data_IF_082576215352
#
_entry.id   IF_082576215352
#
_cell.length_a   1.000
_cell.length_b   1.000
_cell.length_c   1.000
_cell.angle_alpha   90.00
_cell.angle_beta   90.00
_cell.angle_gamma   90.00
#
_symmetry.space_group_name_H-M   'P 1'
#
loop_
_entity.id
_entity.type
_entity.pdbx_description
1 polymer ?
#
# COMPACT_ATOMS: atom_id res chain seq x y z
N UNK A 1 -27.15 5.18 4.16
CA UNK A 1 -26.34 4.20 5.02
C UNK A 1 -25.24 3.62 3.63
N UNK A 2 -24.19 3.62 3.95
CA UNK A 2 -23.25 3.64 3.18
C UNK A 2 -22.61 2.23 3.63
N UNK A 3 -22.41 1.13 2.70
CA UNK A 3 -21.62 0.22 3.12
C UNK A 3 -20.35 0.04 2.93
N UNK A 4 -19.02 -0.29 3.61
CA UNK A 4 -18.46 -0.69 3.43
C UNK A 4 -17.72 -2.06 2.98
N UNK A 5 -17.06 -2.67 2.04
CA UNK A 5 -16.77 -3.89 1.46
C UNK A 5 -15.04 -3.52 1.41
N UNK A 6 -14.23 -4.61 2.40
CA UNK A 6 -13.14 -4.66 2.34
C UNK A 6 -12.49 -5.91 1.80
N UNK A 7 -11.40 -5.75 1.20
CA UNK A 7 -10.70 -7.32 0.05
C UNK A 7 -9.16 -7.37 0.66
N UNK A 8 -9.13 -7.85 1.63
CA UNK A 8 -7.47 -7.64 2.60
C UNK A 8 -6.16 -8.01 1.43
N UNK A 9 -6.60 -8.88 0.70
CA UNK A 9 -5.78 -9.14 -0.25
C UNK A 9 -5.54 -8.25 -1.60
N UNK A 10 -6.79 -7.65 -1.72
CA UNK A 10 -6.64 -6.52 -2.79
C UNK A 10 -6.08 -5.55 -2.42
N UNK A 11 -6.36 -5.13 -1.17
CA UNK A 11 -5.28 -4.46 -0.57
C UNK A 11 -3.85 -4.12 -0.12
N UNK A 12 -3.46 -5.24 0.04
CA UNK A 12 -2.33 -5.76 -0.10
C UNK A 12 -1.46 -6.25 -1.31
N UNK A 13 -2.26 -6.23 -2.35
CA UNK A 13 -1.81 -6.01 -4.22
C UNK A 13 -1.43 -4.80 -4.37
N UNK A 14 -2.47 -4.16 -4.32
CA UNK A 14 -1.97 -2.72 -4.14
C UNK A 14 -1.15 -1.90 -3.49
N UNK A 15 -1.00 -2.34 -2.09
CA UNK A 15 0.34 -1.85 -1.20
C UNK A 15 1.51 -1.76 -2.06
N UNK A 16 2.05 -3.41 -2.75
CA UNK A 16 2.96 -4.25 -3.70
C UNK A 16 3.08 -3.26 -4.56
N UNK A 17 2.16 -3.11 -5.44
CA UNK A 17 1.99 -2.22 -6.81
C UNK A 17 2.36 -0.75 -6.13
N UNK A 18 1.78 -0.11 -5.60
CA UNK A 18 2.37 1.31 -5.29
C UNK A 18 3.74 1.29 -4.44
N UNK A 19 4.40 0.09 -4.20
CA UNK A 19 5.81 0.13 -4.00
C UNK A 19 6.60 -0.02 -5.37
N UNK A 20 6.16 -0.97 -5.77
CA UNK A 20 6.86 -0.85 -7.29
C UNK A 20 6.81 0.99 -7.60
N UNK A 21 5.95 1.50 -7.89
CA UNK A 21 5.95 2.80 -8.59
C UNK A 21 6.55 3.64 -7.35
N UNK A 22 6.67 3.48 -6.38
CA UNK A 22 7.71 4.23 -5.87
C UNK A 22 9.23 3.96 -5.94
N UNK A 23 9.73 2.63 -6.30
CA UNK A 23 11.08 2.43 -6.06
C UNK A 23 11.54 2.94 -8.15
N UNK A 24 10.37 2.78 -9.14
CA UNK A 24 10.74 3.36 -10.35
C UNK A 24 10.72 5.02 -10.26
N UNK A 25 9.77 5.23 -9.44
CA UNK A 25 9.84 6.75 -9.44
C UNK A 25 11.30 7.45 -8.88
N UNK A 26 11.85 6.53 -7.64
CA UNK A 26 13.27 6.81 -7.17
C UNK A 26 14.42 6.34 -8.16
N UNK A 27 14.30 5.49 -8.91
CA UNK A 27 15.22 5.45 -9.75
C UNK A 27 15.62 6.00 -11.05
N UNK A 28 13.95 6.80 -11.51
CA UNK A 28 13.94 8.26 -12.33
C UNK A 28 14.83 8.98 -12.04
N UNK A 29 14.25 9.58 -10.53
CA UNK A 29 15.16 10.57 -10.24
C UNK A 29 16.51 11.03 -9.94
N UNK A 30 17.17 9.52 -9.63
CA UNK A 30 18.57 9.52 -9.45
C UNK A 30 19.18 9.57 -10.77
N UNK A 31 18.67 8.83 -11.65
CA UNK A 31 18.69 8.60 -13.35
C UNK A 31 19.23 9.91 -13.70
N UNK A 32 18.02 10.92 -13.29
CA UNK A 32 18.05 12.82 -13.71
C UNK A 32 19.15 13.49 -12.99
N UNK A 33 19.42 13.04 -11.71
CA UNK A 33 19.93 14.07 -10.68
C UNK A 33 21.02 14.37 -11.44
N UNK A 34 21.76 13.82 -12.05
CA UNK A 34 23.23 14.71 -12.63
C UNK A 34 22.99 15.31 -13.68
N UNK A 35 22.42 14.89 -14.48
CA UNK A 35 22.19 15.90 -15.28
C UNK A 35 21.22 17.25 -15.64
N UNK A 36 20.76 17.31 -14.29
CA UNK A 36 19.68 18.44 -14.25
C UNK A 36 19.99 18.76 -12.63
N UNK A 37 21.23 18.88 -12.21
CA UNK A 37 21.72 19.70 -11.03
C UNK A 37 22.99 20.09 -11.34
N UNK A 38 23.98 19.42 -12.27
CA UNK A 38 24.93 19.65 -12.89
C UNK A 38 25.42 20.27 -14.77
N UNK A 39 24.21 21.15 -14.61
CA UNK A 39 24.39 21.60 -15.70
C UNK A 39 24.82 22.91 -16.38
N UNK A 40 25.62 22.67 -17.59
CA UNK A 40 26.93 23.28 -17.61
C UNK A 40 26.29 24.59 -19.03
N UNK A 41 27.27 25.85 -18.54
CA UNK A 41 27.07 26.68 -19.73
C UNK A 41 26.62 26.03 -21.36
N UNK A 42 25.99 26.82 -21.68
CA UNK A 42 25.48 26.73 -23.55
C UNK A 42 27.08 27.22 -23.77
N UNK A 43 26.85 28.43 -24.01
CA UNK A 43 28.07 29.07 -24.28
C UNK A 43 28.68 29.85 -22.93
N UNK A 44 30.00 30.98 -23.84
CA UNK A 44 31.01 31.21 -22.28
C UNK A 44 30.65 32.91 -22.08
N UNK A 45 29.50 33.06 -21.84
CA UNK A 45 28.62 34.25 -21.95
C UNK A 45 28.15 34.17 -20.23
N UNK A 46 28.07 35.33 -20.63
CA UNK A 46 27.48 35.06 -18.57
C UNK A 46 25.72 34.72 -18.54
N UNK A 47 25.38 35.09 -19.55
CA UNK A 47 23.67 34.67 -19.56
C UNK A 47 23.54 33.36 -19.71
N UNK A 48 24.55 32.58 -20.68
CA UNK A 48 24.42 31.40 -20.65
C UNK A 48 25.03 30.78 -19.14
N UNK A 49 26.07 31.15 -18.31
CA UNK A 49 26.04 30.56 -17.32
C UNK A 49 25.15 31.20 -16.11
N UNK A 50 24.49 32.25 -16.28
CA UNK A 50 23.52 32.49 -15.43
C UNK A 50 22.31 31.36 -15.51
N UNK A 51 22.24 31.15 -16.78
CA UNK A 51 20.75 29.74 -17.05
C UNK A 51 21.06 28.61 -16.54
N UNK A 52 22.75 28.53 -16.81
CA UNK A 52 22.74 26.71 -16.78
C UNK A 52 22.52 26.75 -14.21
N UNK A 53 23.24 28.35 -13.89
CA UNK A 53 23.35 28.23 -12.50
C UNK A 53 21.47 28.31 -11.95
N UNK A 54 20.42 28.55 -12.60
CA UNK A 54 19.31 28.89 -12.51
C UNK A 54 18.43 27.39 -11.73
N UNK A 55 18.86 26.85 -13.53
CA UNK A 55 18.22 25.05 -13.57
C UNK A 55 19.02 24.15 -12.57
N UNK A 56 20.29 24.19 -12.57
CA UNK A 56 21.19 23.71 -11.73
C UNK A 56 20.72 23.86 -10.08
N UNK A 57 20.05 25.43 -9.64
CA UNK A 57 19.73 25.01 -8.56
C UNK A 57 17.99 24.52 -8.20
N UNK A 58 17.38 24.60 -9.29
CA UNK A 58 16.23 23.96 -9.44
C UNK A 58 15.89 22.52 -9.60
N UNK A 59 16.90 22.21 -10.44
CA UNK A 59 17.37 20.84 -10.01
C UNK A 59 17.55 20.19 -8.53
N UNK A 60 18.08 21.35 -7.94
CA UNK A 60 18.55 20.26 -6.77
C UNK A 60 17.92 20.81 -5.57
N UNK A 61 16.59 21.90 -5.61
CA UNK A 61 15.15 21.74 -4.92
C UNK A 61 14.38 20.98 -5.30
N UNK A 62 14.65 20.64 -6.37
CA UNK A 62 13.62 19.32 -6.91
C UNK A 62 14.29 18.18 -6.59
N UNK A 63 15.12 17.71 -6.10
CA UNK A 63 15.69 16.47 -5.68
C UNK A 63 15.72 16.41 -3.85
N UNK A 64 15.64 17.69 -3.28
CA UNK A 64 15.33 18.05 -1.72
C UNK A 64 13.72 17.70 -1.66
N UNK A 65 12.89 17.80 -2.55
CA UNK A 65 11.30 17.55 -2.19
C UNK A 65 11.06 16.15 -2.68
N UNK A 66 11.82 15.70 -4.01
CA UNK A 66 11.91 14.12 -3.93
C UNK A 66 12.26 13.12 -3.11
N UNK A 67 13.31 13.62 -2.37
CA UNK A 67 14.33 13.02 -1.15
C UNK A 67 12.37 13.10 -0.40
N UNK A 68 11.77 13.67 0.24
CA UNK A 68 11.26 13.85 1.01
C UNK A 68 9.85 13.28 0.63
N UNK A 69 9.35 13.29 -0.67
CA UNK A 69 8.14 12.68 -1.21
C UNK A 69 8.67 10.97 -0.96
N UNK A 70 9.61 10.54 -1.39
CA UNK A 70 10.15 9.27 -1.13
C UNK A 70 10.01 8.52 0.15
N UNK A 71 10.22 9.69 1.36
CA UNK A 71 10.03 9.07 2.54
C UNK A 71 8.55 9.00 3.10
N UNK A 72 7.35 9.86 2.39
CA UNK A 72 6.12 10.19 2.78
C UNK A 72 5.79 8.85 1.94
N UNK A 73 6.01 8.32 0.89
CA UNK A 73 5.91 7.16 0.10
C UNK A 73 5.84 6.07 0.35
N UNK A 74 7.46 5.55 1.76
CA UNK A 74 7.39 4.62 2.10
C UNK A 74 6.35 4.56 3.25
N UNK A 75 6.17 5.63 3.95
CA UNK A 75 4.90 5.38 5.08
C UNK A 75 3.34 4.91 4.53
N UNK A 76 3.55 5.83 3.49
CA UNK A 76 2.12 5.52 3.03
C UNK A 76 1.66 4.15 2.57
N UNK A 77 3.16 3.11 1.71
CA UNK A 77 2.98 1.85 1.43
C UNK A 77 2.58 1.35 3.16
N UNK A 78 3.66 1.67 4.01
CA UNK A 78 3.66 0.42 5.58
C UNK A 78 1.84 0.90 5.56
N UNK A 79 1.67 1.84 5.65
CA UNK A 79 0.50 2.29 6.49
C UNK A 79 -0.80 1.53 5.31
N UNK A 80 -0.78 0.77 4.27
CA UNK A 80 -1.56 0.25 3.35
C UNK A 80 -1.60 -0.93 3.77
N UNK A 81 -0.60 -1.49 3.87
CA UNK A 81 0.14 -2.97 4.27
C UNK A 81 -0.39 -3.52 5.66
N UNK A 82 -0.02 -2.76 6.68
CA UNK A 82 -0.83 -2.50 7.78
C UNK A 82 -2.49 -2.49 7.93
N UNK A 83 -2.93 -1.41 7.32
CA UNK A 83 -4.35 -1.60 7.02
C UNK A 83 -4.69 -3.14 6.59
N UNK A 84 -4.64 -3.40 5.61
CA UNK A 84 -4.65 -4.85 5.51
C UNK A 84 -4.95 -6.11 5.95
N UNK A 85 -3.76 -5.50 6.79
CA UNK A 85 -3.37 -6.30 8.04
C UNK A 85 -4.63 -6.40 9.35
N UNK A 86 -5.19 -5.40 9.63
CA UNK A 86 -5.78 -5.01 9.81
C UNK A 86 -7.31 -5.58 10.40
N UNK A 87 -7.70 -5.63 8.64
CA UNK A 87 -9.38 -5.84 8.02
C UNK A 87 -9.15 -7.50 8.19
N UNK A 88 -7.67 -8.28 7.52
CA UNK A 88 -7.92 -9.56 7.32
C UNK A 88 -8.13 -10.13 8.90
N UNK A 89 -7.29 -9.33 10.31
CA UNK A 89 -7.48 -9.99 11.49
C UNK A 89 -8.94 -9.61 12.27
N UNK A 90 -9.39 -8.67 11.87
CA UNK A 90 -10.70 -8.50 12.13
C UNK A 90 -11.52 -9.39 11.27
N UNK A 91 -11.75 -9.88 10.42
CA UNK A 91 -12.25 -10.92 9.05
C UNK A 91 -11.80 -12.09 10.42
N UNK A 92 -10.72 -12.44 10.96
CA UNK A 92 -10.35 -13.88 11.68
C UNK A 92 -10.97 -13.65 12.87
N UNK A 93 -11.21 -12.58 13.46
CA UNK A 93 -11.49 -12.73 14.91
C UNK A 93 -12.95 -13.06 14.81
N UNK A 94 -13.95 -12.25 14.30
CA UNK A 94 -14.88 -12.14 13.85
C UNK A 94 -15.54 -13.86 13.49
N UNK A 95 -14.57 -14.10 12.74
CA UNK A 95 -14.94 -15.75 12.25
C UNK A 95 -14.98 -16.72 13.43
N UNK A 96 -13.87 -16.37 14.10
CA UNK A 96 -13.45 -17.17 15.34
C UNK A 96 -14.42 -17.08 16.54
N UNK A 97 -14.91 -16.31 16.52
CA UNK A 97 -16.55 -15.75 17.52
C UNK A 97 -18.00 -16.35 17.17
N UNK A 98 -18.28 -16.58 15.60
CA UNK A 98 -19.06 -17.27 15.36
C UNK A 98 -18.86 -18.32 15.49
N UNK A 99 -17.61 -19.51 15.28
CA UNK A 99 -17.38 -20.28 15.71
C UNK A 99 -17.78 -21.28 15.84
N UNK A 100 -17.91 -20.68 17.35
CA UNK A 100 -18.98 -22.15 18.59
C UNK A 100 -20.58 -21.99 18.08
N UNK A 101 -20.86 -20.87 17.51
CA UNK A 101 -22.67 -20.42 17.38
C UNK A 101 -22.87 -21.81 15.94
N UNK A 102 -21.90 -21.60 15.00
CA UNK A 102 -21.94 -22.52 14.22
C UNK A 102 -22.28 -24.14 13.83
N UNK A 103 -21.01 -24.30 15.15
CA UNK A 103 -21.25 -26.09 15.89
C UNK A 103 -22.60 -26.19 16.30
N UNK A 104 -23.06 -24.88 17.34
CA UNK A 104 -24.40 -25.11 17.66
C UNK A 104 -25.67 -25.23 16.76
N UNK A 105 -25.54 -24.88 15.81
CA UNK A 105 -26.50 -24.53 14.51
C UNK A 105 -26.44 -26.15 13.92
N UNK A 106 -25.29 -26.74 13.99
CA UNK A 106 -24.49 -28.00 13.10
C UNK A 106 -26.16 -29.06 13.79
N UNK A 107 -25.25 -28.99 15.06
CA UNK A 107 -25.56 -29.88 15.97
C UNK A 107 -27.30 -29.91 16.62
N UNK A 108 -27.75 -29.12 16.13
CA UNK A 108 -29.52 -29.14 16.13
C UNK A 108 -30.12 -29.08 14.81
N UNK A 109 -29.19 -29.64 13.74
CA UNK A 109 -29.67 -29.50 12.32
C UNK A 109 -29.59 -31.49 12.43
N UNK A 110 -28.79 -32.22 12.96
CA UNK A 110 -28.62 -33.23 13.09
C UNK A 110 -29.61 -34.10 13.92
N UNK A 111 -30.84 -35.03 12.87
CA UNK A 111 -31.98 -35.33 13.49
C UNK A 111 -31.50 -36.64 14.41
N UNK A 112 -31.62 -36.26 15.48
CA UNK A 112 -31.23 -37.61 16.32
C UNK A 112 -32.38 -38.78 16.41
N UNK A 113 -31.25 -40.04 16.49
CA UNK A 113 -31.96 -41.15 16.42
C UNK A 113 -33.41 -41.24 17.04
N UNK A 114 -34.16 -41.57 16.42
CA UNK A 114 -35.55 -42.43 17.01
C UNK A 114 -35.41 -43.29 18.02
N UNK A 115 -35.69 -43.54 19.49
CA UNK A 115 -35.02 -44.58 19.63
C UNK A 115 -36.51 -45.44 19.39
N UNK A 116 -35.74 -46.50 18.92
CA UNK A 116 -36.71 -47.74 18.96
C UNK A 116 -37.42 -48.25 19.97
N UNK A 117 -38.94 -47.61 20.18
CA UNK A 117 -40.05 -48.10 21.73
C UNK A 117 -40.72 -49.26 19.97
N UNK A 118 -40.12 -50.70 20.63
CA UNK A 118 -40.69 -51.40 20.08
C UNK A 118 -42.18 -51.47 19.93
N UNK A 119 -42.84 -50.92 19.40
CA UNK A 119 -44.56 -51.92 19.46
C UNK A 119 -45.02 -53.23 19.59
N UNK A 120 -45.42 -53.46 21.08
CA UNK A 120 -45.68 -55.32 21.33
C UNK A 120 -47.29 -55.05 20.38
#
# INVERSE_FOLDING_TARGET
MSYLVAVPEAVSAAATKVAEFGAALRSANSSAAGATTGLLAAGGDEVSAAIASLFSTHGQAYQEVAAQMTAFHDRFVQALTAGAGAYAHAEAANASRCRPWSKTCSARSTPRPRPCWGVR
#
